data_IF_735363458016
#
_entry.id   IF_735363458016
#
_cell.length_a   1.000
_cell.length_b   1.000
_cell.length_c   1.000
_cell.angle_alpha   90.00
_cell.angle_beta   90.00
_cell.angle_gamma   90.00
#
_symmetry.space_group_name_H-M   'P 1'
#
loop_
_entity.id
_entity.type
_entity.pdbx_description
1 polymer ?
#
# COMPACT_ATOMS: atom_id res chain seq x y z
N UNK A 1 -21.88 17.44 -0.05
CA UNK A 1 -20.46 17.28 -0.93
C UNK A 1 -20.25 18.23 -2.84
N UNK A 2 -21.64 17.78 -3.55
CA UNK A 2 -21.16 18.41 -4.39
C UNK A 2 -21.03 19.88 -4.83
N UNK A 3 -21.25 20.95 -3.63
CA UNK A 3 -21.13 22.03 -3.82
C UNK A 3 -19.88 23.01 -3.70
N UNK A 4 -19.24 21.77 -2.71
CA UNK A 4 -18.02 22.13 -2.41
C UNK A 4 -16.41 21.90 -2.89
N UNK A 5 -17.41 20.26 -4.36
CA UNK A 5 -16.38 20.21 -5.43
C UNK A 5 -15.32 21.54 -5.92
N UNK A 6 -16.03 22.11 -6.51
CA UNK A 6 -15.41 23.74 -7.43
C UNK A 6 -14.64 24.13 -6.89
N UNK A 7 -14.30 24.41 -5.39
CA UNK A 7 -13.69 25.07 -4.54
C UNK A 7 -12.61 24.31 -4.14
N UNK A 8 -12.27 22.78 -3.97
CA UNK A 8 -11.77 21.72 -3.81
C UNK A 8 -10.46 21.47 -5.37
N UNK A 9 -11.59 21.74 -6.00
CA UNK A 9 -10.43 21.48 -7.22
C UNK A 9 -10.16 22.84 -7.84
N UNK A 10 -10.29 24.39 -7.63
CA UNK A 10 -9.50 24.93 -7.98
C UNK A 10 -8.26 25.67 -6.44
N UNK A 11 -8.36 24.73 -5.74
CA UNK A 11 -7.59 24.93 -4.53
C UNK A 11 -5.95 23.53 -5.20
N UNK A 12 -6.77 22.40 -5.43
CA UNK A 12 -5.72 21.77 -5.89
C UNK A 12 -5.27 21.63 -7.12
N UNK A 13 -5.72 22.95 -8.50
CA UNK A 13 -5.06 23.31 -9.57
C UNK A 13 -4.11 24.44 -8.88
N UNK A 14 -4.53 25.32 -7.89
CA UNK A 14 -3.20 25.94 -7.39
C UNK A 14 -2.17 25.12 -7.16
N UNK A 15 -2.34 24.52 -6.25
CA UNK A 15 -0.98 23.67 -5.90
C UNK A 15 -0.14 22.75 -7.12
N UNK A 16 -0.80 22.39 -7.89
CA UNK A 16 -0.46 21.48 -9.03
C UNK A 16 0.23 23.06 -9.95
N UNK A 17 -0.19 23.65 -10.10
CA UNK A 17 0.63 24.86 -10.50
C UNK A 17 1.90 25.40 -10.11
N UNK A 18 1.65 25.28 -8.75
CA UNK A 18 3.22 25.81 -7.85
C UNK A 18 4.15 24.92 -7.84
N UNK A 19 4.03 23.46 -7.90
CA UNK A 19 4.57 22.14 -7.29
C UNK A 19 4.82 21.75 -8.72
N UNK A 20 4.64 21.76 -9.73
CA UNK A 20 4.70 20.63 -11.00
C UNK A 20 5.06 19.77 -10.73
N UNK A 21 3.90 18.63 -10.09
CA UNK A 21 4.35 17.17 -9.68
C UNK A 21 4.24 16.48 -11.13
N UNK A 22 4.87 15.34 -10.57
CA UNK A 22 4.85 13.68 -12.01
C UNK A 22 3.47 13.41 -11.61
N UNK A 23 3.64 13.22 -11.19
CA UNK A 23 2.08 12.45 -10.58
C UNK A 23 1.05 12.58 -9.15
N UNK A 24 -0.12 12.44 -9.20
CA UNK A 24 -0.94 12.42 -8.28
C UNK A 24 -1.24 11.08 -7.49
N UNK A 25 -1.03 10.89 -6.04
CA UNK A 25 -1.76 9.21 -5.39
C UNK A 25 -2.87 10.78 -4.49
N UNK A 26 -3.71 9.59 -4.49
CA UNK A 26 -4.56 9.97 -3.49
C UNK A 26 -4.67 8.89 -2.58
N UNK A 27 -4.88 9.05 -1.12
CA UNK A 27 -4.67 8.17 -0.34
C UNK A 27 -6.22 8.30 0.46
N UNK A 28 -6.65 7.04 1.08
CA UNK A 28 -7.71 6.95 1.65
C UNK A 28 -7.79 7.43 3.17
N UNK A 29 -6.61 7.47 3.77
CA UNK A 29 -6.22 7.63 4.83
C UNK A 29 -5.69 8.81 4.99
N UNK A 30 -6.06 9.38 6.51
CA UNK A 30 -5.58 10.53 6.83
C UNK A 30 -5.19 10.80 8.25
N UNK A 31 -5.10 11.91 8.95
CA UNK A 31 -5.02 12.32 10.07
C UNK A 31 -5.51 10.73 11.46
N UNK A 32 -6.76 10.94 11.05
CA UNK A 32 -7.42 9.65 11.96
C UNK A 32 -6.44 8.07 12.13
N UNK A 33 -6.24 8.03 10.70
CA UNK A 33 -5.07 6.81 10.48
C UNK A 33 -3.73 6.67 11.16
N UNK A 34 -3.09 8.17 10.37
CA UNK A 34 -1.92 8.51 11.17
C UNK A 34 -1.67 8.53 12.60
N UNK A 35 -2.52 9.56 13.32
CA UNK A 35 -2.69 9.36 14.46
C UNK A 35 -2.66 7.52 15.10
N UNK A 36 -3.76 6.74 14.58
CA UNK A 36 -3.52 5.41 15.45
C UNK A 36 -2.15 4.38 14.86
N UNK A 37 -1.67 4.89 13.84
CA UNK A 37 -0.10 4.61 13.17
C UNK A 37 0.60 5.39 14.13
N UNK A 38 0.36 6.10 14.77
CA UNK A 38 1.51 6.95 15.91
C UNK A 38 1.17 5.76 17.44
N UNK A 39 0.50 5.35 17.55
CA UNK A 39 0.57 4.47 18.80
C UNK A 39 1.02 3.36 18.38
N UNK A 40 1.02 2.74 17.42
CA UNK A 40 2.23 1.54 17.21
C UNK A 40 3.31 1.52 17.88
N UNK A 41 3.61 0.09 18.10
CA UNK A 41 5.04 0.23 18.86
C UNK A 41 6.18 0.26 17.40
N UNK A 42 7.21 0.04 17.25
CA UNK A 42 8.50 0.23 16.24
C UNK A 42 8.33 -0.92 15.85
N UNK A 43 7.73 -1.98 16.31
CA UNK A 43 8.16 -3.12 15.22
C UNK A 43 6.68 -3.29 14.16
N UNK A 44 5.76 -2.95 14.48
CA UNK A 44 4.58 -2.90 14.33
C UNK A 44 4.36 -1.75 13.02
N UNK A 45 4.83 -0.78 13.63
CA UNK A 45 5.41 0.62 12.28
C UNK A 45 6.15 0.28 11.06
N UNK A 46 7.25 -0.48 11.91
CA UNK A 46 8.41 -1.06 10.25
C UNK A 46 8.08 -2.52 9.48
N UNK A 47 6.87 -2.97 9.89
CA UNK A 47 6.32 -4.11 9.20
C UNK A 47 5.65 -3.72 7.80
N UNK A 48 5.83 -4.08 6.85
CA UNK A 48 5.17 -3.89 5.60
C UNK A 48 3.35 -4.44 5.84
N UNK A 49 2.94 -2.84 5.98
CA UNK A 49 1.79 -3.22 5.76
C UNK A 49 0.62 -4.18 4.71
N UNK A 50 1.01 -4.39 3.38
CA UNK A 50 0.55 -4.94 2.43
C UNK A 50 0.98 -6.65 3.14
N UNK A 51 2.15 -7.01 2.89
CA UNK A 51 2.27 -8.29 3.72
C UNK A 51 1.48 -8.94 4.72
N UNK A 52 1.90 -7.74 5.83
CA UNK A 52 0.70 -7.92 7.32
C UNK A 52 -0.62 -8.59 6.99
N UNK A 53 -1.05 -7.45 5.92
CA UNK A 53 -2.39 -8.06 5.40
C UNK A 53 -3.06 -8.68 5.26
N UNK A 54 -2.09 -9.46 4.02
CA UNK A 54 -2.03 -10.65 3.45
C UNK A 54 -1.87 -11.64 4.24
N UNK A 55 -0.97 -11.92 5.41
CA UNK A 55 -0.44 -13.08 6.42
C UNK A 55 -2.30 -13.24 6.80
N UNK A 56 -2.30 -12.09 7.56
CA UNK A 56 -3.60 -12.44 8.09
C UNK A 56 -4.88 -12.71 7.67
N UNK A 57 -4.91 -12.43 6.28
CA UNK A 57 -5.75 -12.44 5.15
C UNK A 57 -6.00 -14.55 4.94
N UNK A 58 -4.86 -14.86 4.67
CA UNK A 58 -4.41 -16.13 5.04
C UNK A 58 -4.70 -16.90 5.81
N UNK A 59 -4.31 -16.27 6.64
CA UNK A 59 -4.43 -17.02 8.52
C UNK A 59 -6.16 -17.32 8.58
N UNK A 60 -6.96 -16.38 8.22
CA UNK A 60 -8.34 -16.13 8.37
C UNK A 60 -9.11 -16.85 6.91
N UNK A 61 -8.69 -17.68 5.85
CA UNK A 61 -9.05 -17.90 4.73
C UNK A 61 -8.57 -18.81 4.04
N UNK A 62 -7.09 -19.13 3.89
CA UNK A 62 -6.62 -20.24 3.54
C UNK A 62 -6.61 -21.26 4.10
N UNK A 63 -6.25 -22.41 3.44
CA UNK A 63 -6.53 -24.25 3.96
C UNK A 63 -4.93 -24.34 4.53
N UNK A 64 -3.93 -23.61 4.16
CA UNK A 64 -2.89 -23.82 5.41
C UNK A 64 -2.00 -22.46 5.17
N UNK A 65 -1.41 -21.70 5.90
CA UNK A 65 -0.76 -20.13 6.35
C UNK A 65 0.22 -20.95 5.63
N UNK A 66 1.02 -22.09 6.22
CA UNK A 66 2.56 -22.29 5.71
C UNK A 66 2.45 -22.88 4.30
N UNK A 67 1.80 -23.01 3.92
CA UNK A 67 1.87 -23.23 2.31
C UNK A 67 1.61 -21.81 1.49
N UNK A 68 1.15 -21.01 2.11
CA UNK A 68 1.13 -19.42 1.59
C UNK A 68 2.63 -19.08 1.47
N UNK A 69 3.38 -19.41 2.29
CA UNK A 69 4.67 -18.91 2.81
C UNK A 69 5.36 -19.96 1.73
N UNK A 70 5.37 -20.96 1.21
CA UNK A 70 6.27 -21.97 0.30
C UNK A 70 5.94 -21.50 -0.83
N UNK A 71 4.70 -20.91 -1.54
CA UNK A 71 4.26 -20.31 -2.65
C UNK A 71 5.19 -19.36 -2.92
N UNK A 72 5.32 -18.23 -1.75
CA UNK A 72 6.21 -16.89 -2.14
C UNK A 72 7.37 -17.36 -2.34
N UNK A 73 8.28 -18.48 -1.79
CA UNK A 73 9.59 -18.89 -2.04
C UNK A 73 9.83 -19.82 -3.34
N UNK A 74 8.45 -20.54 -3.44
CA UNK A 74 8.45 -21.21 -4.93
C UNK A 74 8.46 -19.90 -6.02
N UNK A 75 7.66 -19.39 -5.99
CA UNK A 75 7.64 -18.06 -6.76
C UNK A 75 9.11 -17.22 -7.16
N UNK A 76 9.28 -16.72 -6.08
CA UNK A 76 10.76 -16.16 -6.01
C UNK A 76 11.92 -17.10 -7.13
N UNK A 77 12.05 -18.60 -6.74
CA UNK A 77 12.63 -19.16 -7.38
C UNK A 77 12.84 -19.16 -9.15
N UNK A 78 11.13 -19.12 -9.32
CA UNK A 78 10.69 -19.93 -10.23
C UNK A 78 11.13 -18.44 -11.30
N UNK A 79 10.89 -17.28 -10.91
CA UNK A 79 10.82 -15.31 -11.55
C UNK A 79 12.67 -15.76 -11.54
N UNK A 80 13.21 -16.15 -10.81
CA UNK A 80 14.60 -16.25 -10.98
C UNK A 80 15.31 -17.16 -12.11
N UNK A 81 14.63 -18.39 -12.21
CA UNK A 81 14.86 -19.46 -13.33
C UNK A 81 14.55 -19.28 -14.54
N UNK A 82 13.02 -18.53 -14.78
CA UNK A 82 12.99 -18.00 -15.93
C UNK A 82 13.77 -16.73 -16.78
N UNK A 83 14.38 -15.80 -15.95
CA UNK A 83 15.29 -15.22 -15.87
C UNK A 83 13.93 -13.89 -16.05
N UNK A 84 13.15 -13.70 -15.11
CA UNK A 84 12.52 -12.53 -14.90
C UNK A 84 12.46 -11.51 -13.87
N UNK A 85 13.01 -10.29 -14.21
CA UNK A 85 12.90 -9.49 -13.26
C UNK A 85 11.72 -8.99 -12.28
N UNK A 86 11.63 -9.14 -11.11
CA UNK A 86 10.69 -8.30 -10.61
C UNK A 86 10.85 -6.70 -10.70
N UNK A 87 9.49 -6.36 -11.19
CA UNK A 87 9.93 -4.86 -11.48
C UNK A 87 8.63 -4.10 -10.32
N UNK A 88 8.91 -2.72 -9.79
CA UNK A 88 7.92 -2.01 -8.85
C UNK A 88 6.67 -1.81 -9.83
N UNK A 89 6.42 -2.28 -10.84
CA UNK A 89 4.93 -1.91 -11.49
C UNK A 89 3.87 -2.58 -11.80
#
# INVERSE_FOLDING_TARGET
RRSLLPYGAVVLQEIMAAMQPSKIIVSALGVREGFLYSLLDEAEQKADPLISASEELARLRSRSVTHAHELVDWTAKTFAAFGIDETED
#
